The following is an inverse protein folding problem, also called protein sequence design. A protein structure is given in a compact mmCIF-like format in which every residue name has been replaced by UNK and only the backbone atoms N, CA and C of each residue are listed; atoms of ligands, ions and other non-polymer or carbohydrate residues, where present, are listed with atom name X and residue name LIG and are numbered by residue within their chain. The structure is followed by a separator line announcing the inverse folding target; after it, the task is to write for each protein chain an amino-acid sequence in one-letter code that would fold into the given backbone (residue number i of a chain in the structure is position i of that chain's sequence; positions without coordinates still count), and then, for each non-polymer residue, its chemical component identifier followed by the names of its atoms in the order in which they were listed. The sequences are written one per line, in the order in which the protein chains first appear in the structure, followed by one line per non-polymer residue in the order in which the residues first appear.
data_IF_497404157547
#
_entry.id   IF_497404157547
#
_cell.length_a   1.000
_cell.length_b   1.000
_cell.length_c   1.000
_cell.angle_alpha   90.00
_cell.angle_beta   90.00
_cell.angle_gamma   90.00
#
_symmetry.space_group_name_H-M   'P 1'
#
loop_
_entity.id
_entity.type
_entity.pdbx_description
1 polymer ?
#
# COMPACT_ATOMS: atom_id res chain seq x y z
N UNK A 1 45.03 13.15 -33.49
CA UNK A 1 46.00 11.87 -33.29
C UNK A 1 44.80 11.44 -32.10
N UNK A 2 44.24 10.15 -32.15
CA UNK A 2 43.23 10.10 -31.21
C UNK A 2 43.68 8.90 -30.65
N UNK A 3 43.06 8.82 -29.11
CA UNK A 3 42.79 7.47 -28.68
C UNK A 3 43.74 6.23 -28.34
N UNK A 4 43.67 5.32 -27.54
CA UNK A 4 42.90 5.49 -25.74
C UNK A 4 43.58 4.57 -24.68
N UNK A 5 43.60 4.44 -23.74
CA UNK A 5 43.58 3.43 -22.88
C UNK A 5 42.60 2.85 -22.11
N UNK A 6 42.20 1.79 -22.58
CA UNK A 6 41.70 1.09 -22.07
C UNK A 6 40.51 0.65 -20.65
N UNK A 7 39.68 0.57 -20.42
CA UNK A 7 39.02 -0.01 -19.71
C UNK A 7 39.60 -1.63 -19.23
N UNK A 8 39.27 -1.39 -17.73
CA UNK A 8 39.87 -2.96 -17.30
C UNK A 8 38.33 -3.42 -16.53
N UNK A 9 38.07 -4.65 -16.64
CA UNK A 9 36.97 -5.42 -16.08
C UNK A 9 36.41 -5.36 -15.04
N UNK A 10 35.49 -4.98 -14.19
CA UNK A 10 34.67 -5.32 -12.89
C UNK A 10 35.17 -7.06 -12.83
N UNK A 11 35.67 -7.52 -11.62
CA UNK A 11 36.29 -8.36 -11.05
C UNK A 11 35.56 -8.77 -10.54
N UNK A 12 34.48 -9.86 -10.86
CA UNK A 12 33.27 -10.46 -10.02
C UNK A 12 34.11 -11.60 -9.01
N UNK A 13 34.01 -10.82 -7.69
CA UNK A 13 34.60 -12.33 -6.95
C UNK A 13 33.07 -12.79 -6.56
N UNK A 14 33.34 -13.81 -7.23
CA UNK A 14 32.65 -15.47 -6.62
C UNK A 14 32.57 -15.87 -5.11
N UNK A 15 31.51 -15.66 -4.71
CA UNK A 15 31.30 -16.37 -3.58
C UNK A 15 30.64 -17.84 -4.23
N UNK A 16 31.24 -18.35 -3.59
CA UNK A 16 30.90 -20.37 -3.72
C UNK A 16 29.61 -20.46 -3.69
N UNK A 17 28.84 -21.95 -3.80
CA UNK A 17 27.90 -22.94 -3.74
C UNK A 17 27.84 -23.46 -2.64
N UNK A 18 28.17 -23.78 -1.27
CA UNK A 18 28.15 -25.08 -0.37
C UNK A 18 27.79 -23.56 0.89
N UNK A 19 26.46 -23.54 0.72
CA UNK A 19 25.59 -23.67 2.39
C UNK A 19 24.43 -24.83 2.13
N UNK A 20 24.38 -26.34 1.92
CA UNK A 20 23.58 -27.40 1.54
C UNK A 20 22.52 -27.23 3.33
N UNK A 21 21.57 -26.69 3.02
CA UNK A 21 20.54 -26.55 3.60
C UNK A 21 20.01 -28.01 3.77
N UNK A 22 20.31 -29.08 4.55
CA UNK A 22 19.66 -29.81 4.53
C UNK A 22 18.01 -30.29 5.01
N UNK A 23 17.38 -30.93 4.50
CA UNK A 23 16.21 -31.73 4.50
C UNK A 23 16.57 -32.27 5.70
N UNK A 24 16.05 -31.83 7.24
CA UNK A 24 15.78 -32.72 8.07
C UNK A 24 14.06 -32.71 8.27
N UNK A 25 13.33 -34.00 8.22
CA UNK A 25 12.16 -33.62 8.33
C UNK A 25 12.03 -34.27 9.87
N UNK A 26 11.85 -33.64 10.74
CA UNK A 26 11.22 -34.19 11.51
C UNK A 26 10.00 -33.53 12.30
N UNK A 27 8.86 -34.66 12.27
CA UNK A 27 7.83 -34.72 12.41
C UNK A 27 7.21 -33.34 13.39
N UNK A 28 7.08 -32.00 13.63
CA UNK A 28 6.69 -31.47 14.72
C UNK A 28 5.64 -29.66 14.17
N UNK A 29 4.39 -29.70 14.30
CA UNK A 29 3.80 -29.00 14.00
C UNK A 29 4.36 -27.29 14.51
N UNK A 30 4.73 -26.87 13.69
CA UNK A 30 5.84 -25.38 13.94
C UNK A 30 4.58 -24.15 13.60
N UNK A 31 3.76 -23.60 14.61
CA UNK A 31 2.93 -22.58 14.74
C UNK A 31 3.87 -21.59 14.43
N UNK A 32 3.25 -20.59 13.27
CA UNK A 32 4.61 -19.52 13.33
C UNK A 32 3.29 -18.45 14.29
N UNK A 33 4.15 -18.70 15.60
CA UNK A 33 3.66 -18.04 16.51
C UNK A 33 4.86 -17.14 17.08
N UNK A 34 5.61 -16.15 16.09
CA UNK A 34 6.42 -15.54 15.97
C UNK A 34 7.47 -14.91 15.46
N UNK A 35 6.55 -13.56 15.43
CA UNK A 35 6.93 -12.12 14.08
C UNK A 35 6.57 -11.30 15.72
N UNK A 36 7.44 -10.36 15.87
CA UNK A 36 7.11 -9.16 17.20
C UNK A 36 5.94 -8.10 16.43
N UNK A 37 5.06 -8.43 16.28
CA UNK A 37 4.14 -7.43 16.47
C UNK A 37 3.80 -6.85 17.53
N UNK A 38 4.36 -7.11 18.58
CA UNK A 38 4.13 -7.32 20.18
C UNK A 38 5.03 -6.12 20.60
N UNK A 39 5.97 -5.29 19.90
CA UNK A 39 7.03 -4.80 20.36
C UNK A 39 7.14 -3.60 20.45
N UNK A 40 6.14 -2.82 19.98
CA UNK A 40 5.43 -1.36 20.39
C UNK A 40 4.04 -1.77 20.67
N UNK A 41 3.76 -1.35 22.01
CA UNK A 41 2.67 -1.75 23.14
C UNK A 41 1.71 -0.03 22.75
N UNK A 42 2.03 0.97 22.13
CA UNK A 42 1.43 2.34 22.02
C UNK A 42 0.91 2.72 20.79
N UNK A 43 0.85 1.93 19.58
CA UNK A 43 0.18 2.00 18.50
C UNK A 43 0.01 1.41 17.94
N UNK A 44 -1.45 1.14 17.43
CA UNK A 44 -2.31 0.07 16.34
C UNK A 44 -1.67 -0.26 15.43
N UNK A 45 -2.48 -1.46 14.49
CA UNK A 45 -2.11 -1.83 13.44
C UNK A 45 -1.59 -0.77 12.27
N UNK A 46 -2.57 0.28 11.77
CA UNK A 46 -2.73 0.88 11.11
C UNK A 46 -1.30 2.23 10.94
N UNK A 47 -1.17 2.25 12.43
CA UNK A 47 0.05 3.65 12.60
C UNK A 47 1.40 3.27 12.39
N UNK A 48 1.22 1.84 12.18
CA UNK A 48 2.90 1.56 12.67
C UNK A 48 3.49 1.43 10.67
N UNK A 49 2.51 1.32 9.84
CA UNK A 49 3.60 1.21 8.29
C UNK A 49 4.00 2.32 8.13
N UNK A 50 3.87 3.88 8.25
CA UNK A 50 4.67 4.97 8.31
C UNK A 50 5.65 4.71 8.81
N UNK A 51 5.43 4.70 10.09
CA UNK A 51 6.52 4.35 11.46
C UNK A 51 7.52 3.15 10.55
N UNK A 52 7.45 2.11 10.25
CA UNK A 52 8.07 0.85 9.21
C UNK A 52 8.73 1.72 7.79
N UNK A 53 7.91 2.20 7.67
CA UNK A 53 8.70 2.61 5.97
C UNK A 53 9.77 3.86 6.30
N UNK A 54 9.54 4.73 7.78
CA UNK A 54 10.40 5.54 7.82
C UNK A 54 11.56 5.34 8.43
N UNK A 55 11.65 4.04 9.15
CA UNK A 55 12.53 3.32 9.79
C UNK A 55 13.54 2.76 9.06
N UNK A 56 12.92 1.83 7.82
CA UNK A 56 13.47 1.38 6.48
C UNK A 56 14.23 2.13 5.62
N UNK A 57 13.73 3.33 5.47
CA UNK A 57 14.36 4.54 4.74
C UNK A 57 15.75 4.68 5.31
N UNK A 58 15.34 4.91 6.67
CA UNK A 58 16.56 5.36 7.50
C UNK A 58 17.92 4.71 7.84
N UNK A 59 17.04 3.43 7.99
CA UNK A 59 18.62 2.23 8.40
C UNK A 59 18.53 2.07 7.00
N UNK A 60 18.32 1.66 5.97
CA UNK A 60 19.08 0.99 4.72
C UNK A 60 19.81 2.27 3.99
N UNK A 61 19.57 3.81 4.19
CA UNK A 61 19.85 4.96 3.06
C UNK A 61 19.66 4.72 1.88
N UNK A 62 18.03 4.89 1.62
CA UNK A 62 17.33 4.30 0.59
C UNK A 62 17.41 5.67 -0.17
N UNK A 63 17.36 5.59 -1.67
CA UNK A 63 17.52 6.65 -2.41
C UNK A 63 16.82 7.87 -1.92
N UNK A 64 17.20 9.65 -2.19
CA UNK A 64 16.65 10.49 -1.09
C UNK A 64 14.88 11.08 -1.44
N UNK A 65 14.67 10.47 -2.80
CA UNK A 65 13.45 10.75 -3.15
C UNK A 65 12.42 9.96 -2.39
N UNK A 66 12.81 9.01 -2.01
CA UNK A 66 11.71 8.15 -0.86
C UNK A 66 10.81 8.94 0.28
N UNK A 67 12.01 9.61 0.76
CA UNK A 67 12.35 10.56 1.90
C UNK A 67 12.69 11.60 2.13
N UNK A 68 12.67 13.05 1.12
CA UNK A 68 13.68 13.61 0.68
C UNK A 68 13.98 14.26 1.94
N UNK A 69 15.49 15.16 1.43
CA UNK A 69 16.29 16.00 2.19
C UNK A 69 15.62 17.14 2.79
N UNK A 70 15.33 17.51 1.41
CA UNK A 70 15.10 19.04 1.35
C UNK A 70 13.42 19.44 2.41
N UNK A 71 13.37 20.23 2.86
CA UNK A 71 12.86 20.85 4.48
C UNK A 71 11.50 20.69 3.57
N UNK A 72 11.26 21.48 2.52
CA UNK A 72 9.73 21.50 2.03
C UNK A 72 8.88 20.31 1.47
N UNK A 73 10.21 19.42 0.74
CA UNK A 73 9.88 18.07 0.00
C UNK A 73 9.55 17.54 1.03
N UNK A 74 10.32 17.37 2.08
CA UNK A 74 9.77 16.41 3.30
C UNK A 74 8.81 16.74 3.93
N UNK A 75 8.20 18.24 4.17
CA UNK A 75 7.02 18.82 4.65
C UNK A 75 5.57 18.19 3.99
N UNK A 76 5.85 17.97 2.58
CA UNK A 76 4.93 17.64 1.73
C UNK A 76 4.59 15.80 2.16
N UNK A 77 5.90 15.11 2.18
CA UNK A 77 5.50 13.89 2.35
C UNK A 77 4.98 13.63 3.93
N UNK A 78 5.54 14.40 4.80
CA UNK A 78 5.08 14.30 6.31
C UNK A 78 3.16 14.86 6.32
N UNK A 79 2.55 15.60 5.53
CA UNK A 79 1.54 16.18 5.21
C UNK A 79 0.52 15.29 5.09
N UNK A 80 1.01 15.08 4.08
CA UNK A 80 0.43 13.40 2.85
C UNK A 80 0.48 12.42 4.26
N UNK A 81 1.22 11.87 4.64
CA UNK A 81 1.25 10.68 5.70
C UNK A 81 0.66 11.38 6.97
N UNK A 82 0.46 12.08 7.67
CA UNK A 82 -0.57 12.75 8.24
C UNK A 82 -1.99 12.74 8.60
N UNK A 83 -1.92 13.21 7.05
CA UNK A 83 -3.47 13.35 6.63
C UNK A 83 -4.20 11.75 5.90
N UNK A 84 -3.79 11.56 5.60
CA UNK A 84 -4.29 9.89 4.77
C UNK A 84 -4.73 8.93 6.37
N UNK A 85 -4.33 9.28 7.20
CA UNK A 85 -4.58 8.30 8.31
C UNK A 85 -6.44 8.23 8.86
N UNK A 86 -6.81 9.55 8.90
CA UNK A 86 -8.06 9.93 8.70
C UNK A 86 -9.14 10.49 7.37
N UNK A 87 -8.77 10.10 6.18
CA UNK A 87 -9.25 10.79 5.58
C UNK A 87 -9.01 9.29 4.37
N UNK A 88 -8.18 9.28 3.47
CA UNK A 88 -7.92 8.40 2.31
C UNK A 88 -7.95 7.30 2.94
N UNK A 89 -7.30 6.62 3.51
CA UNK A 89 -7.47 5.22 4.34
C UNK A 89 -8.67 4.63 5.23
N UNK A 90 -9.45 5.16 5.15
CA UNK A 90 -10.67 5.58 5.91
C UNK A 90 -11.82 5.24 4.93
N UNK A 91 -11.50 5.80 4.42
CA UNK A 91 -12.65 5.77 3.01
C UNK A 91 -12.06 5.20 2.03
N UNK A 92 -11.17 4.60 1.31
CA UNK A 92 -10.61 3.33 0.42
C UNK A 92 -11.00 2.10 1.42
N UNK A 93 -11.09 2.07 2.85
CA UNK A 93 -11.51 0.65 3.49
C UNK A 93 -12.91 0.43 3.72
N UNK A 94 -13.44 1.39 3.82
CA UNK A 94 -15.10 1.72 4.18
C UNK A 94 -15.56 1.35 2.33
N UNK A 95 -14.87 1.49 1.47
CA UNK A 95 -15.39 1.59 0.20
C UNK A 95 -15.17 -0.10 0.23
N UNK A 96 -14.21 -0.74 0.36
CA UNK A 96 -14.27 -2.31 0.23
C UNK A 96 -14.97 -2.55 1.22
N UNK A 97 -15.26 -2.34 2.10
CA UNK A 97 -15.80 -3.49 3.01
C UNK A 97 -16.91 -3.35 2.87
N UNK A 98 -17.83 -1.83 2.49
CA UNK A 98 -19.30 -1.44 2.06
C UNK A 98 -19.97 -2.40 0.83
N UNK A 99 -18.94 -2.51 0.55
CA UNK A 99 -19.30 -2.74 -1.66
C UNK A 99 -18.81 -4.04 -1.79
N UNK A 100 -18.02 -4.83 -1.09
CA UNK A 100 -17.50 -6.29 -1.56
C UNK A 100 -17.07 -7.05 -0.26
N UNK A 101 -16.69 -6.84 0.72
CA UNK A 101 -16.29 -7.76 2.27
C UNK A 101 -17.58 -7.83 2.54
N UNK A 102 -18.49 -7.13 3.06
CA UNK A 102 -19.30 -7.24 3.85
C UNK A 102 -20.59 -7.95 2.91
N UNK A 103 -20.73 -8.03 1.22
CA UNK A 103 -21.79 -8.31 0.94
C UNK A 103 -21.25 -9.99 0.36
N UNK A 104 -20.31 -9.58 0.01
CA UNK A 104 -19.45 -11.13 -0.74
C UNK A 104 -18.80 -12.11 0.26
N UNK A 105 -18.20 -11.60 0.96
CA UNK A 105 -17.65 -12.45 2.07
C UNK A 105 -18.05 -12.86 3.12
N UNK A 106 -18.72 -11.81 3.61
CA UNK A 106 -19.52 -12.18 5.17
C UNK A 106 -20.99 -12.15 4.74
N UNK A 107 -21.58 -11.84 3.55
CA UNK A 107 -22.81 -12.50 3.41
C UNK A 107 -24.06 -11.50 4.35
N UNK A 108 -23.69 -10.06 4.81
CA UNK A 108 -24.38 -9.04 5.25
C UNK A 108 -24.58 -7.99 4.19
N UNK A 109 -25.73 -7.98 4.12
CA UNK A 109 -26.45 -6.78 3.65
C UNK A 109 -26.33 -5.10 4.08
N UNK A 110 -26.00 -4.37 3.09
CA UNK A 110 -24.93 -3.10 3.25
C UNK A 110 -26.20 -1.85 2.29
N UNK A 111 -26.82 -1.43 3.75
CA UNK A 111 -27.82 -0.50 3.11
C UNK A 111 -27.37 0.53 2.10
N UNK A 112 -28.02 0.59 1.03
CA UNK A 112 -28.28 1.59 -0.56
C UNK A 112 -27.45 2.81 0.49
N UNK A 113 -28.25 3.55 1.63
CA UNK A 113 -27.92 4.70 1.82
C UNK A 113 -26.80 5.01 2.12
N UNK A 114 -26.25 3.66 3.21
CA UNK A 114 -24.79 3.64 3.62
C UNK A 114 -23.40 3.40 2.83
N UNK A 115 -23.93 2.62 1.62
CA UNK A 115 -23.14 2.64 0.66
C UNK A 115 -22.56 4.19 -0.42
N UNK A 116 -23.77 4.59 -0.45
CA UNK A 116 -24.15 5.85 -1.30
C UNK A 116 -23.11 7.17 -0.75
N UNK A 117 -23.28 6.86 1.20
CA UNK A 117 -22.47 7.97 1.63
C UNK A 117 -21.40 7.50 1.77
N UNK A 118 -20.50 5.82 1.43
CA UNK A 118 -19.19 6.10 1.47
C UNK A 118 -18.58 6.17 0.09
N UNK A 119 -19.54 6.69 -0.73
CA UNK A 119 -18.97 5.97 -2.22
C UNK A 119 -18.84 7.89 -2.43
N UNK A 120 -20.08 8.95 -1.74
CA UNK A 120 -19.13 9.86 -1.74
C UNK A 120 -18.58 10.60 -1.05
N UNK A 121 -17.96 9.74 0.14
CA UNK A 121 -16.86 10.49 1.34
C UNK A 121 -15.62 10.06 0.84
N UNK A 122 -16.06 8.66 -0.68
CA UNK A 122 -14.36 8.29 -1.27
C UNK A 122 -14.12 8.92 -2.17
N UNK A 123 -15.21 9.67 -2.64
CA UNK A 123 -15.20 10.67 -3.90
C UNK A 123 -14.72 12.06 -3.91
N UNK A 124 -15.42 12.99 -2.36
CA UNK A 124 -14.52 14.13 -1.55
C UNK A 124 -12.98 13.88 -1.57
N UNK A 125 -12.73 12.66 -1.01
CA UNK A 125 -11.40 12.41 -0.35
C UNK A 125 -10.24 12.39 -1.99
N UNK A 126 -10.93 11.92 -3.13
CA UNK A 126 -10.04 11.81 -4.48
C UNK A 126 -9.93 13.13 -4.94
N UNK A 127 -10.92 14.05 -4.60
CA UNK A 127 -10.79 15.26 -4.91
C UNK A 127 -9.99 16.27 -4.73
N UNK A 128 -9.77 16.14 -2.82
CA UNK A 128 -8.59 16.76 -2.20
C UNK A 128 -7.33 16.15 -2.57
N UNK A 129 -7.20 14.76 -3.12
CA UNK A 129 -5.97 14.27 -3.18
C UNK A 129 -5.78 14.88 -4.18
N UNK A 130 -6.64 15.29 -5.32
CA UNK A 130 -6.00 15.73 -6.67
C UNK A 130 -6.03 17.41 -6.54
N UNK A 131 -6.56 18.05 -6.10
CA UNK A 131 -6.42 19.66 -6.25
C UNK A 131 -5.59 20.14 -4.62
N UNK A 132 -5.19 19.08 -3.91
CA UNK A 132 -4.35 19.87 -2.63
C UNK A 132 -3.14 18.97 -2.94
N UNK A 133 -3.03 17.77 -3.32
CA UNK A 133 -1.53 16.71 -2.64
C UNK A 133 -1.05 16.87 -4.54
N UNK A 134 -1.76 16.43 -5.38
CA UNK A 134 -1.49 16.15 -6.98
C UNK A 134 -0.78 17.78 -7.50
N UNK A 135 -2.24 18.55 -7.83
CA UNK A 135 -2.03 19.60 -8.48
C UNK A 135 -1.65 19.28 -9.49
N UNK A 136 -0.88 19.70 -10.02
CA UNK A 136 -0.19 20.23 -11.41
C UNK A 136 1.18 19.68 -11.38
N UNK A 137 1.53 18.73 -10.42
CA UNK A 137 2.72 18.44 -10.27
C UNK A 137 2.73 16.78 -10.72
N UNK A 138 3.99 15.90 -10.99
CA UNK A 138 4.56 14.82 -11.62
C UNK A 138 4.15 13.94 -10.61
N UNK A 139 4.02 14.01 -9.13
CA UNK A 139 3.90 13.14 -7.64
C UNK A 139 3.73 14.26 -6.80
N UNK A 140 3.06 13.95 -5.55
CA UNK A 140 2.92 14.76 -4.13
C UNK A 140 3.98 15.31 -3.94
N UNK A 141 5.26 15.15 -3.68
CA UNK A 141 6.37 16.04 -2.96
C UNK A 141 6.86 16.45 -4.37
N UNK A 142 6.75 16.32 -5.27
CA UNK A 142 7.53 16.86 -6.20
C UNK A 142 8.04 16.16 -7.74
N UNK A 143 8.72 16.29 -8.23
CA UNK A 143 9.38 15.60 -9.50
C UNK A 143 9.62 14.12 -9.66
N UNK A 144 9.77 13.51 -8.32
CA UNK A 144 10.34 11.78 -8.22
C UNK A 144 9.09 11.21 -6.79
N UNK A 145 8.74 10.17 -7.21
CA UNK A 145 7.99 9.51 -6.47
C UNK A 145 8.53 9.66 -5.31
N UNK A 146 7.80 9.24 -3.85
CA UNK A 146 7.50 9.55 -2.72
C UNK A 146 7.29 8.37 -1.82
N UNK A 147 7.18 8.10 -0.30
CA UNK A 147 6.61 8.04 0.40
C UNK A 147 5.09 7.71 0.23
N UNK A 148 4.91 9.28 0.02
CA UNK A 148 3.26 9.81 -0.19
C UNK A 148 3.06 8.83 -1.02
N UNK A 149 3.10 8.62 -1.91
CA UNK A 149 2.60 8.29 -3.42
C UNK A 149 2.69 7.03 -3.43
N UNK A 150 3.81 6.26 -2.57
CA UNK A 150 3.19 4.75 -2.42
C UNK A 150 2.12 4.26 -1.44
N UNK A 151 1.89 5.36 -0.35
CA UNK A 151 0.79 5.16 0.46
C UNK A 151 -0.31 5.54 -0.15
N UNK A 152 -0.33 6.25 -0.58
CA UNK A 152 -1.82 6.78 -1.81
C UNK A 152 -2.31 5.39 -2.55
N UNK A 153 -1.25 4.97 -3.41
CA UNK A 153 -1.75 4.15 -4.45
C UNK A 153 -2.19 3.14 -3.78
N UNK A 154 -1.39 2.20 -2.64
CA UNK A 154 -1.19 1.33 -1.87
C UNK A 154 -3.05 0.98 -1.53
N UNK A 155 -3.34 2.41 -1.05
CA UNK A 155 -5.18 2.81 -0.67
C UNK A 155 -5.82 2.65 -1.50
N UNK A 156 -5.90 3.41 -2.73
CA UNK A 156 -6.53 3.58 -3.82
C UNK A 156 -6.95 2.25 -4.24
N UNK A 157 -5.84 1.21 -4.73
CA UNK A 157 -6.11 0.14 -4.72
C UNK A 157 -7.03 -0.94 -4.38
N UNK A 158 -7.42 -0.79 -3.07
CA UNK A 158 -8.69 -0.91 -2.09
C UNK A 158 -9.77 -0.25 -2.85
N UNK A 159 -10.31 0.60 -3.39
CA UNK A 159 -11.48 0.61 -3.82
C UNK A 159 -11.52 0.55 -5.26
N UNK A 160 -10.39 0.52 -6.28
CA UNK A 160 -10.48 -0.49 -7.48
C UNK A 160 -10.29 -1.86 -7.18
N UNK A 161 -9.69 -2.47 -6.24
CA UNK A 161 -10.23 -4.23 -5.79
C UNK A 161 -11.75 -3.73 -5.58
N UNK A 162 -12.67 -3.41 -5.05
CA UNK A 162 -14.02 -3.24 -4.84
C UNK A 162 -15.22 -2.65 -6.00
N UNK A 163 -14.20 -2.41 -7.32
CA UNK A 163 -14.81 -2.51 -8.71
C UNK A 163 -15.04 -1.10 -8.42
N UNK A 164 -14.23 0.04 -7.69
CA UNK A 164 -14.76 1.17 -7.99
C UNK A 164 -14.01 2.22 -9.54
N UNK A 165 -14.74 3.08 -9.85
CA UNK A 165 -14.27 3.96 -11.09
C UNK A 165 -13.19 4.59 -10.44
N UNK A 166 -12.32 5.01 -9.60
CA UNK A 166 -11.25 5.78 -9.34
C UNK A 166 -10.22 6.53 -9.78
N UNK A 167 -9.76 6.07 -11.04
CA UNK A 167 -9.27 6.85 -12.09
C UNK A 167 -10.36 7.54 -13.23
N UNK A 168 -11.15 6.76 -12.97
CA UNK A 168 -12.05 7.46 -14.91
C UNK A 168 -13.16 8.44 -14.61
N UNK A 169 -13.16 9.78 -15.31
CA UNK A 169 -12.91 11.09 -15.29
C UNK A 169 -12.10 11.57 -14.81
N UNK A 170 -10.90 11.19 -14.02
CA UNK A 170 -10.27 11.89 -13.41
C UNK A 170 -8.47 11.76 -13.55
N UNK A 171 -8.38 12.30 -15.16
CA UNK A 171 -7.05 12.68 -15.76
C UNK A 171 -5.84 12.31 -15.23
N UNK A 172 -5.49 13.83 -14.42
CA UNK A 172 -4.18 13.72 -13.45
C UNK A 172 -3.88 12.46 -13.05
N UNK A 173 -5.16 11.91 -11.92
CA UNK A 173 -4.52 10.63 -11.26
C UNK A 173 -4.32 9.54 -11.85
N UNK A 174 -5.26 9.38 -13.10
CA UNK A 174 -4.73 8.49 -13.80
C UNK A 174 -3.75 8.44 -14.52
N UNK A 175 -2.81 9.64 -15.07
CA UNK A 175 -1.85 9.63 -15.31
C UNK A 175 -0.51 9.45 -14.37
N UNK A 176 -1.08 10.30 -12.77
CA UNK A 176 0.21 10.01 -12.11
C UNK A 176 0.21 8.34 -10.96
N UNK A 177 -1.07 7.91 -11.46
CA UNK A 177 -1.17 5.94 -11.41
C UNK A 177 -0.34 5.65 -11.80
N UNK A 178 -0.40 5.87 -13.69
CA UNK A 178 0.55 5.87 -13.99
C UNK A 178 2.25 5.42 -13.96
N UNK A 179 2.66 6.71 -13.87
CA UNK A 179 3.83 7.17 -13.35
C UNK A 179 4.61 6.37 -11.95
N UNK A 180 3.18 6.36 -10.87
CA UNK A 180 3.26 5.26 -9.81
C UNK A 180 4.23 4.03 -10.24
N UNK A 181 3.11 3.48 -11.01
CA UNK A 181 3.85 2.24 -11.06
C UNK A 181 4.86 1.90 -12.28
N UNK A 182 4.79 2.90 -12.93
CA UNK A 182 6.65 2.61 -14.27
C UNK A 182 7.42 2.75 -12.75
N UNK A 183 7.18 3.43 -11.81
CA UNK A 183 8.33 4.12 -11.16
C UNK A 183 8.85 2.87 -10.22
N UNK A 184 7.45 2.06 -9.74
CA UNK A 184 7.71 0.88 -8.81
C UNK A 184 8.13 -0.41 -9.36
N UNK A 185 7.55 -0.28 -11.02
CA UNK A 185 8.25 -1.41 -11.46
C UNK A 185 6.72 -2.35 -11.89
N UNK A 186 6.09 -2.55 -12.96
CA UNK A 186 4.85 -2.96 -13.26
C UNK A 186 4.15 -4.31 -12.59
N UNK A 187 6.08 -5.54 -12.93
CA UNK A 187 5.69 -6.82 -11.85
C UNK A 187 5.51 -6.52 -10.81
N UNK A 188 6.17 -5.90 -9.82
CA UNK A 188 6.13 -5.51 -8.32
C UNK A 188 4.58 -5.43 -7.91
N UNK A 189 4.63 -4.02 -8.93
CA UNK A 189 3.14 -3.67 -8.74
C UNK A 189 2.05 -4.83 -8.98
N UNK A 190 2.16 -5.68 -9.77
CA UNK A 190 0.94 -6.53 -10.18
C UNK A 190 0.79 -7.43 -8.92
N UNK A 191 2.36 -7.97 -8.49
CA UNK A 191 2.49 -9.13 -7.53
C UNK A 191 1.80 -8.56 -5.98
N UNK A 192 2.23 -7.33 -5.52
CA UNK A 192 2.41 -7.04 -4.62
C UNK A 192 0.39 -6.51 -4.30
N UNK A 193 -0.52 -6.05 -5.54
CA UNK A 193 -1.60 -5.99 -5.46
C UNK A 193 -2.81 -7.18 -5.90
N UNK A 194 -2.09 -8.60 -6.33
CA UNK A 194 -3.07 -9.52 -6.74
C UNK A 194 -3.76 -10.04 -6.10
N UNK A 195 -3.83 -9.94 -4.64
CA UNK A 195 -4.78 -10.86 -3.96
C UNK A 195 -6.09 -9.56 -3.70
N UNK A 196 -5.81 -8.40 -3.10
CA UNK A 196 -6.64 -7.31 -3.55
C UNK A 196 -7.42 -7.00 -4.78
N UNK A 197 -6.72 -7.20 -5.80
CA UNK A 197 -7.82 -7.65 -7.34
C UNK A 197 -8.51 -8.62 -7.62
N UNK A 198 -7.87 -10.00 -6.86
CA UNK A 198 -8.58 -10.88 -7.23
C UNK A 198 -10.10 -11.04 -5.73
N UNK A 199 -10.02 -10.16 -4.73
CA UNK A 199 -10.89 -10.12 -3.42
C UNK A 199 -12.61 -10.61 -4.14
N UNK A 200 -12.82 -10.38 -5.17
CA UNK A 200 -14.54 -10.65 -5.53
C UNK A 200 -14.56 -11.79 -6.16
N UNK A 201 -13.42 -12.74 -6.13
CA UNK A 201 -13.14 -14.11 -6.55
C UNK A 201 -13.41 -14.94 -5.24
N UNK A 202 -13.46 -14.36 -4.06
CA UNK A 202 -12.99 -15.10 -3.14
C UNK A 202 -13.99 -15.54 -2.58
N UNK A 203 -14.29 -17.24 -1.93
CA UNK A 203 -15.11 -17.90 -1.16
C UNK A 203 -15.45 -16.77 0.14
N UNK A 204 -16.95 -16.86 0.22
CA UNK A 204 -17.63 -16.63 1.45
C UNK A 204 -16.74 -17.15 2.67
N UNK A 205 -16.80 -16.48 3.92
CA UNK A 205 -15.86 -17.23 4.98
C UNK A 205 -16.62 -18.26 5.57
N UNK A 206 -16.36 -19.21 6.50
CA UNK A 206 -16.70 -20.01 6.84
C UNK A 206 -17.32 -19.56 8.65
N UNK A 207 -18.69 -19.56 8.91
CA UNK A 207 -19.30 -18.97 9.95
C UNK A 207 -18.45 -19.16 11.01
N UNK A 208 -17.68 -19.90 11.73
CA UNK A 208 -16.76 -19.70 12.43
C UNK A 208 -15.75 -18.34 12.59
N UNK A 209 -15.09 -18.39 11.97
CA UNK A 209 -14.05 -17.28 10.93
C UNK A 209 -15.28 -16.34 10.75
N UNK A 210 -16.57 -15.84 10.42
CA UNK A 210 -17.01 -14.86 10.37
C UNK A 210 -17.62 -14.40 11.73
N UNK A 211 -17.82 -15.34 12.63
CA UNK A 211 -18.21 -15.02 14.10
C UNK A 211 -16.66 -14.23 14.74
N UNK A 212 -15.67 -14.63 14.43
CA UNK A 212 -14.53 -14.32 15.26
C UNK A 212 -13.81 -12.74 14.75
N UNK A 213 -14.22 -12.87 12.97
CA UNK A 213 -14.11 -11.79 12.53
C UNK A 213 -14.80 -10.27 12.96
N UNK A 214 -16.28 -10.84 13.38
CA UNK A 214 -17.24 -9.63 13.27
C UNK A 214 -16.83 -8.73 14.36
N UNK A 215 -16.71 -8.48 15.72
CA UNK A 215 -16.28 -7.18 16.38
C UNK A 215 -15.17 -6.74 15.91
N UNK A 216 -14.11 -7.36 15.24
CA UNK A 216 -12.76 -6.30 14.73
C UNK A 216 -12.84 -5.22 13.73
N UNK A 217 -14.44 -6.57 12.40
CA UNK A 217 -14.76 -5.62 11.18
C UNK A 217 -15.27 -4.26 11.87
N UNK A 218 -16.29 -4.72 12.53
CA UNK A 218 -17.20 -3.04 13.38
C UNK A 218 -15.76 -2.06 13.32
N UNK A 219 -15.22 -2.45 14.45
CA UNK A 219 -14.19 -1.68 15.08
C UNK A 219 -13.24 -0.76 13.97
N UNK A 220 -13.21 -1.68 12.69
CA UNK A 220 -12.50 -1.22 11.79
C UNK A 220 -13.27 -0.39 10.67
N UNK A 221 -14.29 0.17 10.33
CA UNK A 221 -15.04 0.37 9.42
C UNK A 221 -16.22 1.58 10.15
N UNK A 222 -16.09 1.74 11.30
CA UNK A 222 -16.80 2.57 11.71
C UNK A 222 -15.79 3.94 11.72
#
# INVERSE_FOLDING_TARGET
MASPSSCAPWSCSKVGPDRVWGTERSGGQTSLSGTPADTWPFLGPSLKSVAILLYLTRKYKTPDHWYPQDLQARARVDEYLAWQHTALRRNCLRTLWHKLMLPVFMGEPVAPEMLAATLAELDGSLQLLEDKFLQNKAFFAGPHISLADLVAITELMHAVGAGCQVFEGRPKLAAWRQRVEAAVGAVLFQEAHEVILKVKDSPPADPTIKQKLRPSILALIQ
#
